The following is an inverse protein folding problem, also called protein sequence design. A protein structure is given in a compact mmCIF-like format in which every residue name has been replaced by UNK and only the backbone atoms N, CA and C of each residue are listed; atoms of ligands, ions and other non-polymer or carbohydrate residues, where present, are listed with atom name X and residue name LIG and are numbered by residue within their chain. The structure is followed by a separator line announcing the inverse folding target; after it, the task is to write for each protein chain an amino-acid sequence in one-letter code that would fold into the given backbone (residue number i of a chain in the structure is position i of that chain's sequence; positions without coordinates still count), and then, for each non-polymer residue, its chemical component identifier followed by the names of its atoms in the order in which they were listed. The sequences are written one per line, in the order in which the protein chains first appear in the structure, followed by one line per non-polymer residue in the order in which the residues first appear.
data_IF_376455142826
#
_entry.id   IF_376455142826
#
_cell.length_a   1.000
_cell.length_b   1.000
_cell.length_c   1.000
_cell.angle_alpha   90.00
_cell.angle_beta   90.00
_cell.angle_gamma   90.00
#
_symmetry.space_group_name_H-M   'P 1'
#
loop_
_entity.id
_entity.type
_entity.pdbx_description
1 polymer ?
#
# COMPACT_ATOMS: atom_id res chain seq x y z
N UNK A 1 1.49 -0.46 -11.51
CA UNK A 1 1.74 -0.66 -13.23
C UNK A 1 1.16 -2.39 -12.91
N UNK A 2 0.15 -2.45 -13.47
CA UNK A 2 -0.59 -3.83 -13.12
C UNK A 2 0.11 -4.89 -14.65
N UNK A 3 -0.28 -6.21 -14.52
CA UNK A 3 1.07 -6.75 -15.18
C UNK A 3 -0.03 -7.95 -15.35
N UNK A 4 -0.21 -8.83 -16.58
CA UNK A 4 -1.06 -10.24 -17.16
C UNK A 4 -1.33 -10.72 -16.07
N UNK A 5 -0.44 -11.21 -15.27
CA UNK A 5 -0.14 -11.89 -14.14
C UNK A 5 -0.90 -11.76 -12.80
N UNK A 6 -1.63 -10.38 -13.01
CA UNK A 6 -2.76 -9.91 -11.93
C UNK A 6 -4.11 -10.23 -12.20
N UNK A 7 -4.00 -10.62 -13.63
CA UNK A 7 -5.56 -11.26 -14.31
C UNK A 7 -5.66 -12.51 -13.71
N UNK A 8 -4.33 -13.42 -14.26
CA UNK A 8 -4.58 -14.61 -13.80
C UNK A 8 -4.88 -14.96 -12.03
N UNK A 9 -4.26 -14.26 -11.25
CA UNK A 9 -4.49 -14.11 -9.99
C UNK A 9 -5.61 -13.88 -9.25
N UNK A 10 -6.57 -12.63 -10.19
CA UNK A 10 -7.96 -12.48 -10.37
C UNK A 10 -8.51 -13.71 -10.36
N UNK A 11 -8.50 -14.71 -11.24
CA UNK A 11 -8.79 -15.43 -11.84
C UNK A 11 -9.05 -16.77 -10.95
N UNK A 12 -7.84 -17.18 -10.65
CA UNK A 12 -7.60 -17.69 -9.63
C UNK A 12 -8.42 -17.65 -7.88
N UNK A 13 -8.51 -16.51 -7.77
CA UNK A 13 -9.28 -16.11 -6.83
C UNK A 13 -10.40 -16.17 -6.52
N UNK A 14 -11.14 -16.69 -7.77
CA UNK A 14 -12.32 -16.16 -8.56
C UNK A 14 -13.09 -14.94 -8.12
N UNK A 15 -12.39 -13.94 -8.52
CA UNK A 15 -12.60 -12.37 -7.77
C UNK A 15 -13.08 -11.52 -9.56
N UNK A 16 -13.94 -11.58 -9.81
CA UNK A 16 -14.59 -11.14 -11.42
C UNK A 16 -14.58 -9.59 -11.09
N UNK A 17 -14.60 -8.94 -10.11
CA UNK A 17 -14.72 -7.55 -9.55
C UNK A 17 -12.87 -7.25 -9.86
N UNK A 18 -12.07 -7.70 -9.49
CA UNK A 18 -10.92 -7.29 -9.31
C UNK A 18 -9.87 -7.54 -10.70
N UNK A 19 -10.44 -8.62 -11.15
CA UNK A 19 -10.26 -8.83 -12.80
C UNK A 19 -10.52 -7.88 -13.92
N UNK A 20 -12.06 -7.71 -13.65
CA UNK A 20 -12.13 -6.24 -14.02
C UNK A 20 -11.38 -4.90 -14.28
N UNK A 21 -11.04 -4.37 -12.66
CA UNK A 21 -10.39 -3.17 -12.55
C UNK A 21 -8.65 -3.77 -12.91
N UNK A 22 -8.39 -4.99 -12.92
CA UNK A 22 -6.42 -4.71 -13.78
C UNK A 22 -7.12 -4.99 -15.09
N UNK A 23 -8.11 -5.49 -15.49
CA UNK A 23 -8.34 -5.45 -17.10
C UNK A 23 -8.58 -4.37 -17.68
N UNK A 24 -8.85 -3.80 -17.32
CA UNK A 24 -9.24 -2.08 -17.93
C UNK A 24 -8.31 -1.24 -17.74
N UNK A 25 -7.17 -1.61 -16.35
CA UNK A 25 -6.31 -0.56 -16.06
C UNK A 25 -4.90 -0.89 -17.05
N UNK A 26 -4.79 -2.22 -17.34
CA UNK A 26 -3.63 -2.72 -18.53
C UNK A 26 -4.26 -1.90 -19.75
N UNK A 27 -5.88 -1.68 -20.73
CA UNK A 27 -5.81 -0.61 -21.38
C UNK A 27 -5.74 0.83 -21.53
N UNK A 28 -5.47 1.14 -20.63
CA UNK A 28 -5.43 2.68 -19.90
C UNK A 28 -3.90 2.57 -20.10
N UNK A 29 -3.04 1.69 -19.32
CA UNK A 29 -1.40 1.06 -19.74
C UNK A 29 -0.70 0.92 -21.14
N UNK A 30 -2.14 0.99 -22.53
CA UNK A 30 -1.98 0.46 -23.81
C UNK A 30 -1.68 -0.78 -24.06
N UNK A 31 -2.33 -1.47 -23.27
CA UNK A 31 -2.24 -3.36 -24.03
C UNK A 31 -3.69 -3.32 -25.20
N UNK A 32 -3.15 -4.12 -26.11
CA UNK A 32 -4.14 -4.21 -27.23
C UNK A 32 -5.34 -5.23 -26.46
N UNK A 33 -6.15 -5.28 -25.26
CA UNK A 33 -7.33 -6.25 -25.14
C UNK A 33 -8.60 -5.29 -25.40
N UNK A 34 -9.05 -6.39 -25.79
CA UNK A 34 -10.69 -5.88 -26.00
C UNK A 34 -11.64 -6.23 -25.31
N UNK A 35 -12.46 -4.97 -25.53
CA UNK A 35 -13.99 -4.98 -24.51
C UNK A 35 -15.04 -5.57 -25.02
N UNK A 36 -15.89 -6.28 -24.14
CA UNK A 36 -17.28 -6.77 -25.09
C UNK A 36 -18.22 -5.62 -25.03
N UNK A 37 -18.88 -5.68 -26.32
CA UNK A 37 -19.40 -4.77 -27.52
C UNK A 37 -21.24 -5.10 -26.86
N UNK A 38 -21.96 -5.94 -26.58
CA UNK A 38 -22.88 -6.39 -26.12
C UNK A 38 -23.48 -5.69 -24.85
N UNK A 39 -24.88 -5.86 -24.79
CA UNK A 39 -25.78 -5.31 -23.89
C UNK A 39 -26.61 -6.57 -23.12
N UNK A 40 -26.97 -7.18 -23.40
CA UNK A 40 -26.90 -8.63 -23.01
C UNK A 40 -26.45 -9.12 -22.32
N UNK A 41 -26.18 -9.33 -21.15
CA UNK A 41 -25.49 -10.26 -19.54
C UNK A 41 -24.95 -11.83 -20.77
N UNK A 42 -25.98 -12.52 -21.19
CA UNK A 42 -25.32 -14.09 -21.48
C UNK A 42 -24.64 -13.44 -22.88
N UNK A 43 -24.46 -12.83 -23.84
CA UNK A 43 -23.68 -12.46 -24.79
C UNK A 43 -22.49 -11.83 -24.40
N UNK A 44 -22.59 -11.33 -23.43
CA UNK A 44 -21.39 -10.15 -22.64
C UNK A 44 -20.60 -11.53 -22.09
N UNK A 45 -21.17 -12.58 -21.59
CA UNK A 45 -20.55 -13.65 -20.83
C UNK A 45 -19.55 -14.55 -22.11
N UNK A 46 -20.40 -14.30 -23.08
CA UNK A 46 -19.74 -15.52 -24.69
C UNK A 46 -18.39 -14.56 -25.05
N UNK A 47 -18.98 -13.55 -25.51
CA UNK A 47 -17.90 -12.51 -25.34
C UNK A 47 -16.27 -12.71 -24.75
N UNK A 48 -17.29 -12.35 -23.36
CA UNK A 48 -15.56 -12.57 -22.24
C UNK A 48 -14.87 -13.56 -22.40
N UNK A 49 -15.32 -15.08 -22.51
CA UNK A 49 -15.08 -16.29 -22.73
C UNK A 49 -14.04 -16.06 -24.07
N UNK A 50 -14.49 -15.32 -25.53
CA UNK A 50 -13.97 -15.29 -26.16
C UNK A 50 -12.21 -14.05 -26.30
N UNK A 51 -12.65 -13.01 -25.69
CA UNK A 51 -11.65 -11.76 -25.58
C UNK A 51 -10.63 -12.25 -24.34
N UNK A 52 -10.68 -13.14 -23.81
CA UNK A 52 -9.86 -13.34 -22.54
C UNK A 52 -8.39 -13.59 -23.15
N UNK A 53 -7.30 -12.95 -22.74
CA UNK A 53 -6.42 -13.49 -22.52
C UNK A 53 -5.73 -15.06 -22.80
N UNK A 54 -5.34 -15.90 -23.43
CA UNK A 54 -4.87 -17.40 -23.46
C UNK A 54 -4.61 -17.48 -21.81
N UNK A 55 -3.53 -17.22 -20.97
CA UNK A 55 -3.08 -17.41 -20.04
C UNK A 55 -4.21 -17.17 -19.00
N UNK A 56 -5.78 -16.57 -19.41
CA UNK A 56 -6.66 -16.65 -18.40
C UNK A 56 -7.92 -17.84 -18.85
N UNK A 57 -7.78 -18.32 -19.62
CA UNK A 57 -8.45 -19.32 -20.08
C UNK A 57 -9.37 -20.56 -18.93
N UNK A 58 -8.86 -21.00 -17.71
CA UNK A 58 -9.07 -21.91 -16.61
C UNK A 58 -10.04 -20.79 -15.91
N UNK A 59 -11.36 -19.87 -16.61
CA UNK A 59 -12.12 -19.49 -16.28
C UNK A 59 -13.83 -20.71 -15.58
N UNK A 60 -14.30 -20.55 -14.82
CA UNK A 60 -15.60 -21.30 -14.46
C UNK A 60 -16.68 -20.33 -15.01
N UNK A 61 -17.82 -20.78 -15.41
CA UNK A 61 -19.09 -20.55 -15.60
C UNK A 61 -19.97 -19.33 -14.81
N UNK A 62 -19.77 -19.64 -13.92
CA UNK A 62 -19.96 -18.90 -12.66
C UNK A 62 -18.87 -17.21 -12.78
N UNK A 63 -17.89 -17.62 -13.01
CA UNK A 63 -17.16 -16.12 -13.14
C UNK A 63 -17.33 -15.48 -14.07
N UNK A 64 -17.60 -15.84 -15.21
CA UNK A 64 -17.87 -15.12 -16.35
C UNK A 64 -19.21 -14.38 -16.04
N UNK A 65 -20.20 -15.31 -15.57
CA UNK A 65 -21.66 -14.63 -15.68
C UNK A 65 -21.20 -13.49 -14.06
N UNK A 66 -20.97 -13.39 -13.47
CA UNK A 66 -20.32 -12.36 -12.31
C UNK A 66 -19.73 -11.47 -12.99
N UNK A 67 -18.56 -11.98 -14.11
CA UNK A 67 -18.07 -11.20 -14.64
C UNK A 67 -18.96 -9.92 -15.37
N UNK A 68 -19.73 -10.80 -16.34
CA UNK A 68 -20.70 -10.13 -17.20
C UNK A 68 -22.20 -9.24 -16.53
N UNK A 69 -22.46 -9.59 -15.34
CA UNK A 69 -22.66 -8.33 -14.85
C UNK A 69 -22.82 -7.81 -14.23
N UNK A 70 -21.20 -7.32 -13.64
CA UNK A 70 -20.88 -6.02 -13.32
C UNK A 70 -20.49 -5.24 -14.32
N UNK A 71 -19.65 -6.11 -15.41
CA UNK A 71 -19.50 -5.27 -16.64
C UNK A 71 -20.82 -4.53 -17.34
N UNK A 72 -21.78 -5.14 -17.56
CA UNK A 72 -23.23 -4.14 -17.68
C UNK A 72 -23.52 -3.64 -17.39
N UNK A 73 -23.73 -3.56 -15.42
CA UNK A 73 -24.07 -2.71 -14.65
C UNK A 73 -23.17 -1.34 -14.85
N UNK A 74 -21.50 -1.69 -14.78
CA UNK A 74 -20.83 -0.56 -15.11
C UNK A 74 -20.94 0.32 -16.58
N UNK A 75 -20.95 -0.23 -17.69
CA UNK A 75 -21.67 0.22 -18.70
C UNK A 75 -23.16 1.19 -19.00
N UNK A 76 -23.86 0.29 -17.56
CA UNK A 76 -25.13 1.05 -17.94
C UNK A 76 -24.95 2.12 -17.03
N UNK A 77 -24.12 2.36 -15.77
CA UNK A 77 -23.88 3.51 -15.19
C UNK A 77 -23.23 4.55 -16.09
N UNK A 78 -22.06 4.37 -16.95
CA UNK A 78 -22.09 4.95 -17.83
C UNK A 78 -22.42 5.50 -19.07
N UNK A 79 -23.99 4.90 -18.92
CA UNK A 79 -24.88 5.46 -20.16
C UNK A 79 -24.51 4.81 -21.59
N UNK A 80 -23.45 3.50 -21.84
CA UNK A 80 -22.92 3.31 -22.72
C UNK A 80 -22.50 3.95 -23.98
N UNK A 81 -21.82 5.39 -23.74
CA UNK A 81 -21.57 6.19 -24.60
C UNK A 81 -20.12 6.24 -24.81
N UNK A 82 -19.24 5.91 -25.96
CA UNK A 82 -18.24 5.78 -26.10
C UNK A 82 -17.22 7.54 -26.35
N UNK A 83 -16.58 7.48 -25.61
CA UNK A 83 -15.32 8.85 -25.58
C UNK A 83 -14.15 8.63 -25.27
N UNK A 84 -13.48 9.55 -26.02
CA UNK A 84 -11.93 9.06 -26.01
C UNK A 84 -11.18 8.86 -24.80
N UNK A 85 -12.03 8.56 -23.64
CA UNK A 85 -11.78 8.93 -22.03
C UNK A 85 -12.55 7.29 -21.70
N UNK A 86 -13.15 6.67 -22.33
CA UNK A 86 -14.43 6.07 -22.04
C UNK A 86 -13.79 4.97 -20.78
N UNK A 87 -12.79 4.11 -21.30
CA UNK A 87 -12.22 2.78 -20.50
C UNK A 87 -11.62 4.18 -19.17
N UNK A 88 -11.12 4.94 -18.99
CA UNK A 88 -10.98 5.95 -17.32
C UNK A 88 -12.06 6.27 -16.75
N UNK A 89 -13.27 6.20 -17.77
CA UNK A 89 -13.98 7.37 -16.73
C UNK A 89 -15.06 5.71 -16.47
N UNK A 90 -14.95 5.04 -16.71
CA UNK A 90 -15.42 3.65 -16.60
C UNK A 90 -14.88 2.80 -15.37
N UNK A 91 -12.94 3.50 -15.10
CA UNK A 91 -12.20 2.99 -13.84
C UNK A 91 -12.94 3.88 -12.97
N UNK A 92 -13.09 5.08 -12.89
CA UNK A 92 -13.56 6.17 -11.93
C UNK A 92 -15.16 5.64 -11.63
N UNK A 93 -15.89 4.81 -12.50
CA UNK A 93 -17.23 4.69 -12.04
C UNK A 93 -16.99 3.12 -11.04
N UNK A 94 -16.15 2.55 -11.69
CA UNK A 94 -15.92 1.43 -11.07
C UNK A 94 -15.41 1.52 -9.81
N UNK A 95 -14.67 2.71 -9.40
CA UNK A 95 -13.70 2.73 -8.26
C UNK A 95 -14.73 3.59 -7.02
N UNK A 96 -15.66 4.22 -7.51
CA UNK A 96 -16.85 5.30 -7.11
C UNK A 96 -18.17 5.07 -6.76
N UNK A 97 -18.74 3.67 -7.55
CA UNK A 97 -19.76 3.14 -7.00
C UNK A 97 -20.11 2.77 -5.42
N UNK A 98 -21.31 2.89 -5.06
CA UNK A 98 -21.30 2.35 -3.38
C UNK A 98 -21.48 1.04 -3.22
N UNK A 99 -21.50 -0.06 -4.13
CA UNK A 99 -21.29 -1.14 -3.95
C UNK A 99 -20.09 -1.35 -3.80
N UNK A 100 -19.18 -0.83 -3.98
CA UNK A 100 -17.68 -0.63 -2.87
C UNK A 100 -17.76 -0.34 -1.71
N UNK A 101 -18.93 -0.01 -0.74
CA UNK A 101 -19.08 0.16 0.72
C UNK A 101 -18.91 -1.37 1.28
N UNK A 102 -19.50 -2.51 0.61
CA UNK A 102 -19.50 -3.92 1.29
C UNK A 102 -17.81 -3.96 1.40
N UNK A 103 -17.15 -3.30 0.96
CA UNK A 103 -15.65 -2.97 0.84
C UNK A 103 -15.29 -2.04 1.34
N UNK A 104 -15.80 -0.86 1.73
CA UNK A 104 -15.27 0.61 2.26
C UNK A 104 -15.78 1.26 3.35
N UNK A 105 -17.94 0.55 3.73
CA UNK A 105 -18.11 1.46 4.61
C UNK A 105 -18.41 -0.05 5.56
N UNK A 106 -17.50 -1.16 5.63
CA UNK A 106 -17.60 -1.69 7.24
C UNK A 106 -16.33 -0.10 7.79
N UNK A 107 -16.20 0.80 7.20
CA UNK A 107 -16.52 2.08 7.76
C UNK A 107 -18.24 2.67 8.57
N UNK A 108 -18.06 2.25 9.51
CA UNK A 108 -18.87 3.11 10.47
C UNK A 108 -20.37 2.89 10.46
N UNK A 109 -20.90 2.22 11.09
CA UNK A 109 -22.48 2.09 12.08
C UNK A 109 -23.74 1.78 10.87
N UNK A 110 -23.59 0.75 10.57
CA UNK A 110 -25.26 0.39 10.42
C UNK A 110 -25.60 -0.97 10.18
N UNK A 111 -26.43 -1.63 9.59
CA UNK A 111 -26.59 -3.43 10.24
C UNK A 111 -26.57 -4.07 9.47
N UNK A 112 -25.87 -5.69 9.56
CA UNK A 112 -25.74 -6.70 9.12
C UNK A 112 -26.71 -7.06 8.37
N UNK A 113 -26.74 -6.99 6.77
CA UNK A 113 -27.71 -7.97 5.78
C UNK A 113 -27.00 -9.01 5.57
N UNK A 114 -26.49 -10.39 5.48
CA UNK A 114 -26.10 -11.67 4.66
C UNK A 114 -25.51 -12.69 5.18
N UNK A 115 -25.29 -12.17 6.58
CA UNK A 115 -24.74 -13.50 7.12
C UNK A 115 -25.62 -14.42 7.63
N UNK A 116 -25.02 -15.31 7.33
CA UNK A 116 -25.81 -17.06 8.07
C UNK A 116 -25.24 -16.68 9.74
N UNK A 117 -26.21 -17.03 10.30
CA UNK A 117 -26.52 -16.97 12.27
C UNK A 117 -25.55 -17.44 12.60
N UNK A 118 -24.99 -18.96 11.52
CA UNK A 118 -23.59 -19.57 11.59
C UNK A 118 -22.37 -19.28 11.69
N UNK A 119 -22.06 -18.00 11.70
CA UNK A 119 -21.04 -17.67 11.55
C UNK A 119 -20.28 -16.44 12.62
N UNK A 120 -21.73 -16.16 13.23
CA UNK A 120 -21.62 -15.12 14.34
C UNK A 120 -20.62 -15.62 15.55
N UNK A 121 -20.09 -16.71 15.53
CA UNK A 121 -19.12 -17.43 16.56
C UNK A 121 -17.99 -17.75 16.31
N UNK A 122 -17.63 -17.16 15.15
CA UNK A 122 -16.24 -17.20 14.15
C UNK A 122 -15.91 -15.77 15.21
N UNK A 123 -14.94 -15.43 15.86
CA UNK A 123 -14.41 -14.03 16.09
C UNK A 123 -13.63 -14.28 15.27
N UNK A 124 -13.99 -12.51 14.65
CA UNK A 124 -13.30 -12.38 13.25
C UNK A 124 -11.67 -12.35 13.44
N UNK A 125 -11.42 -13.25 13.02
CA UNK A 125 -9.42 -13.55 13.19
C UNK A 125 -9.42 -12.44 11.76
N UNK A 126 -9.54 -11.06 11.93
CA UNK A 126 -9.09 -10.00 10.83
C UNK A 126 -6.96 -10.33 11.99
N UNK A 127 -6.24 -11.03 10.87
CA UNK A 127 -4.86 -11.00 11.21
C UNK A 127 -4.25 -9.99 11.70
N UNK A 128 -3.69 -10.56 12.79
CA UNK A 128 -2.56 -9.36 13.64
C UNK A 128 -2.03 -8.74 12.70
N UNK A 129 -1.50 -9.01 11.56
CA UNK A 129 -0.77 -8.31 10.83
C UNK A 129 -1.22 -7.01 9.68
N UNK A 130 -2.79 -7.64 9.92
CA UNK A 130 -3.22 -6.40 8.93
C UNK A 130 -3.77 -5.17 9.45
N UNK A 131 -4.05 -5.71 10.83
CA UNK A 131 -3.97 -4.30 12.44
C UNK A 131 -2.62 -3.88 12.41
N UNK A 132 -1.26 -4.79 12.07
CA UNK A 132 -0.96 -3.88 12.13
C UNK A 132 -0.24 -2.67 11.06
N UNK A 133 -0.91 -3.66 9.70
CA UNK A 133 -0.38 -2.64 8.47
C UNK A 133 -1.20 -1.16 8.73
N UNK A 134 -2.37 -1.34 8.90
CA UNK A 134 -2.81 -0.32 9.35
C UNK A 134 -2.61 0.60 10.39
N UNK A 135 -2.18 0.27 11.46
CA UNK A 135 -1.63 1.08 12.00
C UNK A 135 -0.25 1.84 11.98
N UNK A 136 0.91 0.93 11.10
CA UNK A 136 1.46 1.98 10.26
C UNK A 136 1.49 2.42 9.36
N UNK A 137 0.48 2.38 8.29
CA UNK A 137 0.16 3.63 7.67
C UNK A 137 -0.54 4.69 8.19
N UNK A 138 -1.35 4.54 9.34
CA UNK A 138 -2.20 6.14 10.05
C UNK A 138 -1.18 6.62 10.48
N UNK A 139 -0.09 6.12 11.31
CA UNK A 139 0.94 6.68 12.02
C UNK A 139 1.43 7.97 11.63
N UNK A 140 0.20 9.35 11.27
CA UNK A 140 1.07 10.29 11.22
C UNK A 140 1.56 10.79 12.45
N UNK A 141 3.27 10.92 12.02
CA UNK A 141 4.25 11.17 13.12
C UNK A 141 4.01 13.12 12.87
N UNK A 142 4.18 13.37 14.19
CA UNK A 142 3.95 14.71 14.06
C UNK A 142 5.46 15.50 14.07
N UNK A 143 6.05 15.08 12.91
CA UNK A 143 7.03 15.47 12.98
C UNK A 143 7.16 17.61 13.09
N UNK A 144 7.08 17.74 14.27
CA UNK A 144 7.33 19.41 14.36
C UNK A 144 8.37 19.61 12.87
N UNK A 145 8.37 20.37 12.42
CA UNK A 145 8.96 21.36 11.51
C UNK A 145 10.21 21.69 11.94
N UNK A 146 10.60 21.47 13.16
CA UNK A 146 11.81 22.09 13.78
C UNK A 146 12.53 20.81 14.85
N UNK A 147 12.67 20.12 15.49
CA UNK A 147 12.92 19.42 16.57
C UNK A 147 14.63 18.51 16.07
N UNK A 148 14.93 18.88 15.29
CA UNK A 148 16.64 18.26 16.10
C UNK A 148 16.59 17.60 17.12
N UNK A 149 16.31 18.80 18.01
CA UNK A 149 16.15 18.10 19.70
C UNK A 149 15.64 16.44 19.75
N UNK A 150 15.02 16.20 18.97
CA UNK A 150 14.73 15.42 19.03
C UNK A 150 15.41 13.85 18.78
N UNK A 151 15.82 13.99 17.42
CA UNK A 151 17.51 13.45 17.10
C UNK A 151 18.33 13.51 17.84
N UNK A 152 18.98 14.61 18.25
CA UNK A 152 19.98 14.91 19.74
C UNK A 152 19.32 14.12 20.64
N UNK A 153 18.12 13.86 21.19
CA UNK A 153 17.68 12.97 22.29
C UNK A 153 17.76 11.52 22.16
N UNK A 154 17.35 11.15 20.95
CA UNK A 154 18.05 9.14 20.71
C UNK A 154 19.05 9.22 20.44
N UNK A 155 19.90 10.08 19.80
CA UNK A 155 21.32 10.08 19.51
C UNK A 155 22.15 9.94 21.19
N UNK A 156 21.27 10.67 22.16
CA UNK A 156 21.99 10.82 23.21
C UNK A 156 21.86 9.44 24.16
N UNK A 157 20.54 8.95 23.89
CA UNK A 157 20.16 7.78 24.56
C UNK A 157 20.44 6.77 24.26
N UNK A 158 20.99 6.42 23.00
CA UNK A 158 22.15 5.77 22.02
C UNK A 158 20.21 5.05 21.36
N UNK A 159 19.46 5.01 21.40
CA UNK A 159 18.46 4.84 20.31
C UNK A 159 18.54 5.12 19.13
N UNK A 160 19.04 3.70 18.97
CA UNK A 160 19.24 4.03 16.92
C UNK A 160 18.32 3.60 16.22
N UNK A 161 17.22 2.77 17.07
CA UNK A 161 16.23 2.26 16.12
C UNK A 161 15.27 3.80 16.14
N UNK A 162 14.79 4.78 17.18
CA UNK A 162 13.89 6.07 17.31
C UNK A 162 14.89 6.93 16.08
N UNK A 163 16.61 6.82 16.17
CA UNK A 163 17.00 8.03 15.38
C UNK A 163 16.90 7.77 14.04
N UNK A 164 16.85 6.62 13.32
CA UNK A 164 16.62 6.19 12.35
C UNK A 164 15.63 6.32 11.53
N UNK A 165 14.44 5.87 12.22
CA UNK A 165 13.01 5.97 11.54
C UNK A 165 12.66 7.56 11.40
N UNK A 166 13.06 8.32 12.51
CA UNK A 166 12.52 9.89 12.80
C UNK A 166 14.04 10.24 11.51
N UNK A 167 14.99 9.98 11.41
CA UNK A 167 15.76 10.58 10.49
C UNK A 167 15.09 10.31 8.75
N UNK A 168 14.84 9.28 8.54
CA UNK A 168 14.47 9.13 7.31
C UNK A 168 13.04 9.53 7.08
N UNK A 169 12.54 9.88 7.86
CA UNK A 169 11.08 10.43 7.60
C UNK A 169 11.52 12.28 7.95
N UNK A 170 12.49 12.62 7.96
CA UNK A 170 13.05 14.36 8.20
C UNK A 170 13.55 14.29 6.63
N UNK A 171 14.06 13.32 6.14
CA UNK A 171 14.81 12.91 4.59
C UNK A 171 13.60 13.21 3.66
N UNK A 172 12.40 12.33 3.88
CA UNK A 172 11.09 12.09 3.31
C UNK A 172 10.49 13.52 3.46
N UNK A 173 10.47 14.51 4.30
CA UNK A 173 9.94 15.70 4.21
C UNK A 173 10.50 16.97 3.99
N UNK A 174 11.88 16.84 3.55
CA UNK A 174 13.10 18.21 3.58
C UNK A 174 14.21 17.09 2.51
N UNK A 175 14.01 17.82 1.36
CA UNK A 175 14.94 17.09 0.22
C UNK A 175 16.69 17.76 0.43
N UNK A 176 16.79 18.51 1.34
CA UNK A 176 18.31 19.28 1.62
C UNK A 176 19.07 17.87 2.86
N UNK A 177 18.17 16.92 3.23
CA UNK A 177 18.70 16.11 4.00
C UNK A 177 19.15 14.68 3.26
N UNK A 178 20.17 14.19 3.56
CA UNK A 178 20.51 12.75 2.71
C UNK A 178 20.68 11.92 3.83
N UNK A 179 20.42 10.18 2.94
CA UNK A 179 20.67 9.22 3.77
C UNK A 179 21.85 8.58 2.48
N UNK A 180 22.67 7.50 3.68
CA UNK A 180 23.59 6.52 2.36
C UNK A 180 23.05 5.68 1.11
N UNK A 181 23.38 6.34 0.22
CA UNK A 181 23.02 5.19 -1.03
C UNK A 181 24.66 4.33 -1.56
N UNK A 182 24.85 3.38 -0.24
CA UNK A 182 25.21 2.22 -1.19
C UNK A 182 24.61 1.09 -0.59
N UNK A 183 24.88 -0.07 -1.11
CA UNK A 183 24.64 -1.43 -0.35
C UNK A 183 26.05 -1.70 0.78
N UNK A 184 27.38 -1.08 0.30
CA UNK A 184 28.84 -1.60 0.93
C UNK A 184 28.49 -0.73 2.33
N UNK A 185 28.88 -1.84 2.96
CA UNK A 185 28.94 -1.22 4.26
C UNK A 185 29.86 -0.50 5.45
N UNK A 186 31.07 -0.28 4.51
CA UNK A 186 31.96 0.61 5.09
C UNK A 186 31.11 2.18 4.51
N UNK A 187 30.85 1.78 3.04
CA UNK A 187 30.45 3.15 2.83
C UNK A 187 29.39 4.18 3.30
N UNK A 188 28.44 3.15 3.94
CA UNK A 188 27.60 3.31 4.42
C UNK A 188 27.74 3.78 6.66
N UNK A 189 28.60 3.36 6.54
CA UNK A 189 29.47 3.87 7.61
C UNK A 189 30.18 5.74 7.32
N UNK A 190 30.79 5.41 6.40
CA UNK A 190 31.51 6.63 6.21
C UNK A 190 30.31 7.72 5.91
N UNK A 191 29.12 7.17 5.09
CA UNK A 191 28.19 8.41 4.87
C UNK A 191 27.34 8.57 6.38
N UNK A 192 26.86 7.66 6.81
CA UNK A 192 26.64 8.28 8.20
C UNK A 192 27.39 8.98 9.07
N UNK A 193 28.62 8.87 8.94
CA UNK A 193 29.48 9.65 9.78
C UNK A 193 29.88 11.00 9.37
N UNK A 194 29.66 11.11 8.20
CA UNK A 194 29.36 12.60 7.48
C UNK A 194 28.11 13.08 7.76
N UNK A 195 27.11 12.66 7.35
CA UNK A 195 25.81 13.07 8.29
C UNK A 195 25.52 13.47 9.47
N UNK A 196 26.48 12.62 10.63
CA UNK A 196 26.62 13.29 11.80
C UNK A 196 26.86 14.56 12.13
N UNK A 197 28.45 14.75 11.19
CA UNK A 197 29.36 15.83 11.32
C UNK A 197 28.98 16.58 10.88
N UNK A 198 27.80 16.67 9.78
CA UNK A 198 27.54 17.77 8.91
C UNK A 198 26.11 18.26 10.39
N UNK A 199 25.34 17.36 10.95
CA UNK A 199 23.95 18.07 11.69
C UNK A 199 24.98 18.34 12.86
N UNK A 200 25.26 17.63 13.61
CA UNK A 200 25.95 17.98 15.17
C UNK A 200 27.14 18.70 14.94
N UNK A 201 28.12 18.82 14.19
CA UNK A 201 29.51 19.71 14.55
C UNK A 201 30.30 18.54 15.34
N UNK A 202 30.13 18.07 15.26
CA UNK A 202 31.15 16.53 16.61
C UNK A 202 30.99 15.53 15.53
N UNK A 203 32.58 14.42 16.31
CA UNK A 203 32.99 13.38 16.01
C UNK A 203 31.30 12.75 16.51
N UNK A 204 30.98 11.58 15.41
CA UNK A 204 29.98 10.58 16.06
C UNK A 204 30.69 9.60 16.74
N UNK A 205 29.79 9.05 18.08
CA UNK A 205 29.81 7.63 18.97
C UNK A 205 30.28 6.46 17.32
N UNK A 206 31.22 5.89 17.40
CA UNK A 206 31.10 5.08 16.78
C UNK A 206 30.50 3.69 16.95
N UNK A 207 30.15 3.11 17.81
CA UNK A 207 29.61 2.17 18.21
C UNK A 207 27.87 2.63 17.32
N UNK A 208 27.62 3.47 17.92
CA UNK A 208 26.01 4.72 17.22
C UNK A 208 26.13 4.47 15.70
N UNK A 209 27.31 4.74 14.87
CA UNK A 209 27.47 4.75 13.68
C UNK A 209 27.51 3.30 13.11
N UNK A 210 28.21 2.26 13.62
CA UNK A 210 28.45 0.56 13.63
C UNK A 210 26.86 0.05 13.37
N UNK A 211 25.92 0.27 14.29
CA UNK A 211 24.75 0.05 15.23
C UNK A 211 23.79 0.58 13.66
N UNK A 212 24.01 1.64 13.28
CA UNK A 212 22.55 2.32 12.98
C UNK A 212 23.28 2.05 10.92
N UNK A 213 24.52 1.76 11.02
CA UNK A 213 24.89 1.46 9.36
C UNK A 213 24.53 0.02 8.77
N UNK A 214 24.78 -0.99 10.41
CA UNK A 214 23.88 -2.34 9.96
C UNK A 214 22.78 -2.56 10.04
N UNK A 215 21.87 -1.69 10.71
CA UNK A 215 20.44 -1.70 10.29
C UNK A 215 20.27 -1.35 8.85
N UNK A 216 20.89 0.32 8.80
CA UNK A 216 20.27 0.51 7.21
C UNK A 216 20.91 -0.18 6.09
N UNK A 217 22.35 -1.50 6.37
CA UNK A 217 22.83 -2.03 5.49
C UNK A 217 21.62 -3.48 5.24
N UNK A 218 21.73 -3.64 6.13
CA UNK A 218 20.13 -4.90 6.32
C UNK A 218 18.54 -4.56 4.99
N UNK A 219 18.34 -3.43 5.22
CA UNK A 219 16.91 -2.79 4.72
C UNK A 219 17.66 -2.59 3.48
N UNK A 220 18.73 -2.05 3.07
CA UNK A 220 19.50 -0.98 1.55
C UNK A 220 19.36 -2.60 0.68
N UNK A 221 19.90 -4.03 1.74
CA UNK A 221 20.30 -4.98 0.68
C UNK A 221 18.94 -6.42 0.53
N UNK A 222 18.07 -5.77 1.36
CA UNK A 222 16.49 -6.87 1.20
C UNK A 222 15.62 -5.78 0.15
N UNK A 223 15.48 -4.46 0.16
CA UNK A 223 14.70 -3.49 -0.47
C UNK A 223 15.23 -2.83 -1.58
N UNK A 224 16.71 -2.66 -1.70
CA UNK A 224 17.28 -1.90 -2.33
C UNK A 224 18.25 -0.60 -1.79
N UNK A 225 18.38 -0.06 -2.58
CA UNK A 225 19.18 1.18 -2.32
C UNK A 225 17.87 2.11 -2.96
N UNK A 226 17.24 3.15 -2.08
CA UNK A 226 16.16 4.03 -2.68
C UNK A 226 16.79 5.38 -3.23
N UNK A 227 16.29 5.53 -4.44
CA UNK A 227 16.97 6.67 -5.22
C UNK A 227 15.46 7.52 -5.21
N UNK A 228 14.24 7.15 -5.01
CA UNK A 228 13.29 8.05 -5.32
C UNK A 228 12.26 7.82 -4.12
N UNK A 229 11.62 9.07 -3.71
CA UNK A 229 11.03 9.29 -2.26
C UNK A 229 9.81 7.31 -1.97
N UNK A 230 9.39 7.38 -2.88
CA UNK A 230 7.99 6.13 -2.73
C UNK A 230 8.95 5.23 -2.40
N UNK A 231 10.49 4.54 -3.03
CA UNK A 231 11.33 3.36 -2.84
C UNK A 231 11.82 4.21 -0.44
N UNK A 232 11.92 5.05 -0.42
CA UNK A 232 12.34 5.57 0.60
C UNK A 232 11.21 5.07 1.63
N UNK A 233 9.81 5.52 1.31
CA UNK A 233 8.86 5.24 1.87
C UNK A 233 8.57 3.45 2.43
N UNK A 234 8.79 2.85 1.06
CA UNK A 234 9.19 2.00 1.42
C UNK A 234 9.54 0.88 2.10
N UNK A 235 10.74 1.20 2.43
CA UNK A 235 11.89 1.22 3.50
C UNK A 235 11.62 1.19 4.55
N UNK A 236 10.78 2.92 5.31
CA UNK A 236 10.21 3.19 6.02
C UNK A 236 8.84 2.15 7.11
N UNK A 237 7.76 1.98 6.06
CA UNK A 237 7.17 1.06 6.38
C UNK A 237 7.64 -0.39 6.70
N UNK A 238 8.55 -0.87 6.10
CA UNK A 238 9.37 -2.31 6.32
C UNK A 238 9.87 -2.71 8.04
N UNK A 239 10.71 -0.87 7.60
CA UNK A 239 11.30 -0.64 9.28
C UNK A 239 10.33 -0.50 10.05
N UNK A 240 9.40 0.35 10.30
CA UNK A 240 8.09 0.11 10.75
C UNK A 240 8.02 -1.77 11.53
N UNK A 241 7.39 -1.88 10.59
CA UNK A 241 6.82 -3.44 10.70
C UNK A 241 7.89 -4.65 11.24
N UNK A 242 9.51 -3.87 11.23
CA UNK A 242 10.12 -5.16 11.65
C UNK A 242 10.22 -3.84 13.51
N UNK A 243 10.39 -2.97 13.88
CA UNK A 243 10.90 -2.74 15.17
C UNK A 243 9.62 -2.04 16.18
N UNK A 244 8.52 -2.02 15.80
CA UNK A 244 7.42 -1.11 16.64
C UNK A 244 6.57 -1.92 16.29
N UNK A 245 6.28 -3.52 16.37
CA UNK A 245 5.47 -4.25 16.39
C UNK A 245 4.61 -4.03 17.67
N UNK A 246 4.78 -3.31 18.83
CA UNK A 246 4.47 -3.53 19.72
C UNK A 246 4.30 -1.78 20.68
N UNK A 247 3.06 -0.93 19.33
CA UNK A 247 2.68 0.26 19.84
C UNK A 247 1.74 -0.18 21.15
N UNK A 248 1.95 -0.13 22.41
CA UNK A 248 0.65 -0.09 23.11
C UNK A 248 0.11 1.37 22.74
N UNK A 249 -0.84 1.97 22.53
CA UNK A 249 -1.62 2.76 22.97
C UNK A 249 -1.67 3.71 24.09
N UNK A 250 -0.92 4.34 24.60
CA UNK A 250 -1.04 5.61 25.61
C UNK A 250 -2.26 6.39 25.35
N UNK A 251 -3.19 5.66 26.09
CA UNK A 251 -4.73 6.08 26.00
C UNK A 251 -4.52 7.28 27.04
N UNK A 252 -5.53 8.85 26.06
CA UNK A 252 -4.90 10.29 26.80
C UNK A 252 -5.31 9.93 27.96
N UNK A 253 -4.49 10.56 29.15
CA UNK A 253 -5.23 10.75 30.65
C UNK A 253 -6.11 11.66 30.42
N UNK A 254 -7.02 11.17 30.80
CA UNK A 254 -8.26 12.69 30.78
C UNK A 254 -7.54 13.10 32.11
N UNK A 255 -7.41 14.54 31.97
CA UNK A 255 -6.90 15.60 33.13
C UNK A 255 -8.42 16.05 33.06
N UNK A 256 -8.40 15.96 34.86
CA UNK A 256 -9.72 16.45 35.48
C UNK A 256 -10.16 17.76 35.18
N UNK A 257 -11.22 18.45 34.94
CA UNK A 257 -12.03 19.34 35.15
C UNK A 257 -11.45 19.78 36.56
N UNK A 258 -10.84 20.84 36.50
CA UNK A 258 -11.42 21.77 37.56
C UNK A 258 -12.17 23.29 37.01
#
# INVERSE_FOLDING_TARGET
MFRIQDLTDSLNRNDPFSFLLVYLNLIVQGSSLSLPTQSKINFVKDEWASIMPPSCQNFTDSFLLELSQIWTKLVDSHSGIMSDFYVSELLDILTSEPQVKSLVSVAEDGPLIGMNPKLNSIESSISSDYKLEQKIINQETVVNKHSFDQLLSFYSNKDVISFLNYYLEFCLKNDQYNYPKSSVLNRIEDSWTSIFSDLYKKKPNEQFIKDISFIWFHFVNKYSIPYVKTELETIIFYYRKKYFKNIKTIKPSKKGNV
#
